data_IF_621551956072
#
_entry.id   IF_621551956072
#
_cell.length_a   1.000
_cell.length_b   1.000
_cell.length_c   1.000
_cell.angle_alpha   90.00
_cell.angle_beta   90.00
_cell.angle_gamma   90.00
#
_symmetry.space_group_name_H-M   'P 1'
#
loop_
_entity.id
_entity.type
_entity.pdbx_description
1 polymer ?
#
# COMPACT_ATOMS: atom_id res chain seq x y z
N UNK A 1 4.19 36.77 -6.29
CA UNK A 1 4.11 36.04 -5.77
C UNK A 1 3.60 34.39 -5.58
N UNK A 2 1.63 35.07 -5.93
CA UNK A 2 0.76 34.10 -6.23
C UNK A 2 1.30 33.44 -8.09
N UNK A 3 1.87 34.61 -8.42
CA UNK A 3 2.85 33.97 -9.61
C UNK A 3 3.54 32.90 -9.46
N UNK A 4 4.05 33.00 -9.05
CA UNK A 4 4.88 31.48 -8.85
C UNK A 4 4.40 30.40 -8.54
N UNK A 5 3.45 30.55 -7.34
CA UNK A 5 2.44 29.08 -7.46
C UNK A 5 2.10 28.74 -8.40
N UNK A 6 1.01 29.78 -9.15
CA UNK A 6 0.58 28.96 -10.50
C UNK A 6 1.37 28.55 -11.46
N UNK A 7 2.23 28.70 -11.94
CA UNK A 7 3.29 28.33 -12.59
C UNK A 7 3.69 26.99 -11.91
N UNK A 8 3.69 27.08 -10.92
CA UNK A 8 4.28 25.70 -10.28
C UNK A 8 3.07 24.30 -10.70
N UNK A 9 1.94 24.95 -10.20
CA UNK A 9 0.45 24.21 -10.75
C UNK A 9 0.43 24.15 -12.04
N UNK A 10 0.66 24.84 -13.13
CA UNK A 10 0.29 24.59 -14.59
C UNK A 10 1.81 23.39 -14.97
N UNK A 11 2.65 23.70 -14.50
CA UNK A 11 3.96 22.97 -14.95
C UNK A 11 3.54 21.87 -14.42
N UNK A 12 2.88 21.16 -12.94
CA UNK A 12 2.85 19.71 -12.84
C UNK A 12 1.39 19.12 -13.39
N UNK A 13 0.16 19.91 -13.98
CA UNK A 13 -0.61 19.97 -14.46
C UNK A 13 -0.59 19.39 -15.91
N UNK A 14 0.17 20.06 -16.90
CA UNK A 14 1.16 19.67 -18.03
C UNK A 14 1.58 18.29 -17.47
N UNK A 15 2.30 18.26 -16.88
CA UNK A 15 2.85 16.82 -16.74
C UNK A 15 2.08 15.62 -17.00
N UNK A 16 1.10 15.64 -15.92
CA UNK A 16 -0.05 14.95 -15.50
C UNK A 16 -0.46 14.48 -17.02
N UNK A 17 -0.87 15.75 -17.38
CA UNK A 17 -1.47 15.47 -18.94
C UNK A 17 -0.78 15.16 -19.62
N UNK A 18 0.66 15.26 -19.82
CA UNK A 18 1.49 14.77 -21.01
C UNK A 18 1.35 13.20 -20.61
N UNK A 19 1.32 12.47 -19.22
CA UNK A 19 2.05 11.61 -18.86
C UNK A 19 0.71 10.53 -19.52
N UNK A 20 -0.48 11.14 -19.16
CA UNK A 20 -1.68 10.79 -19.26
C UNK A 20 -2.05 10.55 -21.01
N UNK A 21 -1.51 11.43 -21.50
CA UNK A 21 -1.58 11.25 -23.05
C UNK A 21 -0.49 10.30 -23.68
N UNK A 22 0.47 10.14 -22.89
CA UNK A 22 1.34 9.50 -23.83
C UNK A 22 0.89 8.17 -23.49
N UNK A 23 0.66 7.69 -22.04
CA UNK A 23 -0.15 6.71 -21.83
C UNK A 23 -1.15 5.76 -22.71
N UNK A 24 -2.31 7.09 -22.94
CA UNK A 24 -2.96 6.52 -23.88
C UNK A 24 -2.69 6.80 -25.97
N UNK A 25 -1.58 7.30 -25.95
CA UNK A 25 -1.41 7.23 -26.91
C UNK A 25 0.03 6.37 -27.61
N UNK A 26 0.71 5.39 -26.53
CA UNK A 26 0.81 3.95 -26.26
C UNK A 26 0.80 3.00 -26.00
N UNK A 27 -0.50 2.16 -26.31
CA UNK A 27 -1.30 1.06 -25.41
C UNK A 27 -0.09 -0.11 -25.50
N UNK A 28 0.93 -0.20 -26.40
CA UNK A 28 1.91 -1.13 -25.62
C UNK A 28 2.78 -0.78 -24.43
N UNK A 29 2.74 0.66 -23.84
CA UNK A 29 3.59 1.18 -23.06
C UNK A 29 2.43 1.15 -21.70
N UNK A 30 1.46 1.18 -21.53
CA UNK A 30 0.27 0.75 -20.78
C UNK A 30 0.28 -0.73 -20.16
N UNK A 31 0.17 -1.71 -21.66
CA UNK A 31 0.15 -2.53 -21.47
C UNK A 31 1.20 -3.28 -20.69
N UNK A 32 2.41 -2.89 -20.45
CA UNK A 32 3.83 -3.42 -19.88
C UNK A 32 3.40 -2.71 -18.73
N UNK A 33 2.91 -1.77 -18.04
CA UNK A 33 2.60 -1.10 -17.06
C UNK A 33 1.31 -1.80 -16.24
N UNK A 34 0.35 -2.49 -17.00
CA UNK A 34 -0.35 -3.23 -16.13
C UNK A 34 -0.02 -4.37 -15.92
N UNK A 35 1.18 -5.14 -17.11
CA UNK A 35 1.28 -5.99 -16.76
C UNK A 35 2.54 -6.17 -15.37
N UNK A 36 3.70 -5.20 -15.15
CA UNK A 36 4.34 -5.29 -14.06
C UNK A 36 3.58 -4.68 -12.89
N UNK A 37 2.89 -4.42 -13.07
CA UNK A 37 2.12 -4.22 -11.38
C UNK A 37 1.26 -5.09 -11.34
N UNK A 38 0.54 -6.38 -12.44
CA UNK A 38 0.03 -7.75 -12.39
C UNK A 38 1.26 -8.41 -11.28
N UNK A 39 2.42 -8.48 -12.14
CA UNK A 39 3.15 -9.25 -11.51
C UNK A 39 3.81 -8.62 -10.37
N UNK A 40 3.89 -7.56 -10.25
CA UNK A 40 4.30 -7.33 -8.49
C UNK A 40 3.05 -7.24 -7.56
N UNK A 41 1.81 -7.35 -8.05
CA UNK A 41 0.90 -7.56 -7.38
C UNK A 41 1.14 -9.61 -6.57
N UNK A 42 1.28 -10.38 -8.06
CA UNK A 42 1.03 -11.70 -7.52
C UNK A 42 2.38 -11.85 -7.02
N UNK A 43 3.38 -11.34 -7.01
CA UNK A 43 4.60 -11.85 -5.87
C UNK A 43 4.31 -11.38 -4.82
N UNK A 44 3.53 -10.22 -4.71
CA UNK A 44 3.30 -9.83 -3.00
C UNK A 44 2.28 -10.32 -2.72
N UNK A 45 1.52 -11.39 -3.53
CA UNK A 45 0.30 -11.98 -2.99
C UNK A 45 0.85 -13.13 -2.55
N UNK A 46 1.86 -14.09 -3.37
CA UNK A 46 2.43 -15.16 -3.00
C UNK A 46 3.63 -15.00 -1.82
N UNK A 47 4.44 -13.96 -1.42
CA UNK A 47 4.75 -13.90 -0.32
C UNK A 47 4.13 -13.68 0.90
N UNK A 48 3.04 -12.72 0.88
CA UNK A 48 2.19 -12.67 1.86
C UNK A 48 1.50 -14.35 1.85
N UNK A 49 1.27 -15.30 1.25
CA UNK A 49 0.72 -16.21 1.56
C UNK A 49 2.04 -17.50 2.26
N UNK A 50 3.12 -17.22 1.51
CA UNK A 50 4.14 -18.04 2.29
C UNK A 50 4.58 -17.53 3.50
N UNK A 51 3.96 -15.94 4.25
CA UNK A 51 4.29 -15.68 5.78
C UNK A 51 2.98 -15.43 6.83
N UNK A 52 2.35 -15.34 6.11
CA UNK A 52 0.86 -15.70 6.69
C UNK A 52 0.07 -16.92 6.82
N UNK A 53 -0.52 -17.22 7.97
CA UNK A 53 -1.16 -18.14 8.23
C UNK A 53 -2.66 -18.00 7.14
N UNK A 54 -3.51 -18.97 6.92
CA UNK A 54 -4.47 -18.86 6.47
C UNK A 54 -5.66 -17.59 6.86
N UNK A 55 -5.72 -18.12 8.58
CA UNK A 55 -6.55 -17.50 9.53
C UNK A 55 -6.25 -15.41 9.40
N UNK A 56 -4.97 -15.47 9.14
CA UNK A 56 -4.19 -14.14 9.46
C UNK A 56 -4.40 -13.68 7.86
N UNK A 57 -4.38 -14.40 6.67
CA UNK A 57 -5.08 -13.80 5.12
C UNK A 57 -6.56 -13.49 5.56
N UNK A 58 -7.38 -14.64 5.76
CA UNK A 58 -8.71 -14.07 6.07
C UNK A 58 -9.13 -12.54 6.51
N UNK A 59 -8.07 -12.16 7.33
CA UNK A 59 -8.34 -11.10 8.36
C UNK A 59 -8.17 -9.89 7.64
N UNK A 60 -6.85 -9.88 7.45
CA UNK A 60 -6.34 -8.55 5.73
C UNK A 60 -7.73 -9.04 4.49
N UNK A 61 -8.03 -9.58 4.35
CA UNK A 61 -8.92 -9.45 3.63
C UNK A 61 -10.03 -8.74 3.87
N UNK A 62 -10.59 -9.44 4.56
CA UNK A 62 -11.86 -8.72 5.51
C UNK A 62 -11.39 -7.01 5.83
N UNK A 63 -10.45 -7.06 6.33
CA UNK A 63 -9.89 -5.16 6.44
C UNK A 63 -9.36 -4.82 5.63
N UNK A 64 -9.11 -5.37 4.07
CA UNK A 64 -9.38 -4.34 2.99
C UNK A 64 -9.95 -3.84 2.72
N UNK A 65 -10.99 -4.43 2.77
CA UNK A 65 -12.73 -3.91 2.36
C UNK A 65 -13.11 -2.94 3.20
N UNK A 66 -12.38 -2.61 4.52
CA UNK A 66 -13.32 -1.54 5.46
C UNK A 66 -11.81 -0.44 5.37
N UNK A 67 -10.62 -0.99 5.42
CA UNK A 67 -9.72 -0.16 5.37
C UNK A 67 -9.03 -0.23 4.77
N UNK A 68 -8.65 0.06 3.32
CA UNK A 68 -7.48 -0.90 2.36
C UNK A 68 -6.29 0.12 2.87
N UNK A 69 -6.02 1.32 3.01
CA UNK A 69 -5.20 1.99 3.19
C UNK A 69 -4.20 1.28 4.41
N UNK A 70 -4.82 1.17 5.54
CA UNK A 70 -4.13 0.66 6.59
C UNK A 70 -3.60 -0.88 6.49
N UNK A 71 -4.26 -1.90 5.36
CA UNK A 71 -3.87 -3.25 5.00
C UNK A 71 -2.65 -2.87 4.00
N UNK A 72 -2.64 -1.80 3.18
CA UNK A 72 -1.28 -1.47 2.24
C UNK A 72 0.07 -1.04 3.00
N UNK A 73 -0.36 -0.54 4.11
CA UNK A 73 0.88 -0.28 5.12
C UNK A 73 1.16 -1.15 6.14
N UNK A 74 0.29 -2.34 6.34
CA UNK A 74 1.13 -3.69 6.85
C UNK A 74 1.38 -5.00 6.06
N UNK A 75 1.04 -4.61 5.07
CA UNK A 75 1.84 -5.67 4.05
C UNK A 75 2.72 -5.19 3.77
N UNK A 76 3.21 -4.09 3.82
CA UNK A 76 4.56 -2.88 3.27
C UNK A 76 5.26 -3.46 4.07
N UNK A 77 5.31 -3.30 5.52
CA UNK A 77 5.83 -3.89 6.91
C UNK A 77 6.13 -4.86 6.91
N UNK A 78 5.25 -6.02 6.51
CA UNK A 78 5.12 -7.72 6.35
C UNK A 78 5.98 -8.02 5.28
N UNK A 79 6.32 -7.47 4.37
CA UNK A 79 7.33 -7.42 2.93
C UNK A 79 8.36 -6.96 3.30
N UNK A 80 8.65 -6.17 4.25
CA UNK A 80 10.06 -5.49 4.78
C UNK A 80 10.40 -6.38 5.72
N UNK A 81 9.67 -6.87 6.33
CA UNK A 81 10.32 -8.10 7.23
C UNK A 81 10.57 -9.42 6.71
N UNK A 82 9.85 -9.72 6.05
CA UNK A 82 10.31 -10.99 4.90
C UNK A 82 11.26 -10.94 4.02
N UNK A 83 11.39 -10.12 3.41
CA UNK A 83 12.98 -9.77 2.64
C UNK A 83 14.06 -9.21 4.04
N UNK A 84 13.89 -8.56 5.17
CA UNK A 84 14.80 -8.78 6.02
C UNK A 84 15.46 -9.75 6.85
N UNK A 85 14.86 -11.19 6.98
CA UNK A 85 14.29 -12.72 7.17
C UNK A 85 14.52 -12.50 8.57
N UNK A 86 13.43 -11.89 9.15
CA UNK A 86 13.32 -11.42 10.45
C UNK A 86 11.62 -12.30 10.80
N UNK A 87 11.42 -12.93 9.97
CA UNK A 87 10.27 -13.87 9.97
C UNK A 87 10.80 -14.82 9.72
N UNK A 88 10.97 -16.13 10.86
CA UNK A 88 11.26 -17.34 11.11
C UNK A 88 9.79 -18.33 10.98
N UNK A 89 8.96 -17.91 11.50
CA UNK A 89 7.93 -18.65 11.61
C UNK A 89 6.19 -17.89 10.74
N UNK A 90 5.23 -18.83 10.24
CA UNK A 90 4.15 -17.82 9.52
C UNK A 90 3.70 -16.74 10.80
N UNK A 91 3.32 -15.57 10.13
CA UNK A 91 2.31 -14.70 11.24
C UNK A 91 0.89 -14.97 11.18
N UNK A 92 0.91 -15.45 12.36
CA UNK A 92 -0.48 -15.79 13.05
C UNK A 92 -1.47 -14.96 12.89
N UNK A 93 -3.34 -15.31 13.38
CA UNK A 93 -4.01 -14.04 13.54
C UNK A 93 -3.85 -13.48 14.36
N UNK A 94 -3.12 -13.55 15.86
CA UNK A 94 -2.67 -13.25 16.73
C UNK A 94 -1.64 -11.81 16.83
N UNK A 95 -0.10 -12.44 15.61
CA UNK A 95 0.39 -11.55 15.76
C UNK A 95 0.51 -10.68 14.60
N UNK A 96 -0.82 -10.82 13.85
CA UNK A 96 -1.29 -9.78 12.96
C UNK A 96 -2.21 -9.06 13.80
N UNK A 97 -2.76 -9.18 14.90
CA UNK A 97 -3.32 -8.19 15.20
C UNK A 97 -2.73 -6.95 16.40
N UNK A 98 -1.35 -7.56 16.44
CA UNK A 98 -0.21 -7.02 17.31
C UNK A 98 0.41 -5.76 16.35
N UNK A 99 0.51 -6.59 14.85
CA UNK A 99 1.12 -5.54 13.91
C UNK A 99 -0.05 -4.31 13.86
N UNK A 100 -0.81 -4.89 13.84
CA UNK A 100 -2.24 -4.12 13.57
C UNK A 100 -2.07 -2.97 14.26
N UNK A 101 -1.91 -3.33 15.62
CA UNK A 101 -2.15 -2.39 16.65
C UNK A 101 -1.14 -1.47 16.55
N UNK A 102 0.40 -1.42 15.95
CA UNK A 102 1.46 -0.67 15.60
C UNK A 102 1.42 0.05 14.38
N UNK A 103 0.74 -0.47 13.93
CA UNK A 103 0.28 0.45 12.69
C UNK A 103 -0.35 1.33 12.42
N UNK A 104 -1.61 1.33 13.31
CA UNK A 104 -2.84 1.82 13.90
C UNK A 104 -2.15 3.19 14.30
N UNK A 105 -1.92 4.64 14.17
CA UNK A 105 -2.15 5.64 14.77
C UNK A 105 -2.38 6.04 15.94
N UNK A 106 -1.80 6.20 17.07
CA UNK A 106 -2.36 6.29 18.24
C UNK A 106 -3.46 7.85 18.56
N UNK A 107 -3.80 8.41 17.28
CA UNK A 107 -4.44 9.44 17.78
C UNK A 107 -5.45 9.86 18.14
N UNK A 108 -6.53 8.48 18.42
CA UNK A 108 -7.75 8.34 18.84
C UNK A 108 -7.69 8.31 20.30
N UNK A 109 -6.80 8.14 21.19
CA UNK A 109 -6.64 8.45 22.68
C UNK A 109 -6.35 9.91 22.60
N UNK A 110 -6.00 10.40 22.16
CA UNK A 110 -5.50 12.13 22.31
C UNK A 110 -6.66 12.94 22.02
N UNK A 111 -6.87 12.44 20.87
CA UNK A 111 -8.49 13.28 20.68
C UNK A 111 -9.47 13.62 21.98
N UNK A 112 -9.54 12.58 22.27
CA UNK A 112 -10.03 12.63 23.62
C UNK A 112 -10.12 13.80 24.88
N UNK A 113 -9.94 13.43 24.73
CA UNK A 113 -10.45 13.84 25.32
C UNK A 113 -9.99 14.83 25.35
N UNK A 114 -9.79 14.97 25.67
CA UNK A 114 -9.87 15.84 25.87
C UNK A 114 -10.08 16.60 26.49
N UNK A 115 -10.39 16.25 26.53
CA UNK A 115 -10.94 17.06 26.97
C UNK A 115 -10.57 17.41 26.87
#
# INVERSE_FOLDING_TARGET
MDNELEEIRRKRMAQVQEQQAQAQANPEAAYRQEQAQAEMEARKAELLRKILTPEARERLTTLRMSRPALVEQLEMQLISLAQSGRIQNMIDDEQLKQLLAQVQPPKRETSIKRV
#
